data_IF_135811838127
#
_entry.id   IF_135811838127
#
_cell.length_a   1.000
_cell.length_b   1.000
_cell.length_c   1.000
_cell.angle_alpha   90.00
_cell.angle_beta   90.00
_cell.angle_gamma   90.00
#
_symmetry.space_group_name_H-M   'P 1'
#
loop_
_entity.id
_entity.type
_entity.pdbx_description
1 polymer ?
#
# COMPACT_ATOMS: atom_id res chain seq x y z
N UNK A 1 48.80 61.54 -50.87
CA UNK A 1 48.52 61.60 -48.94
C UNK A 1 47.06 61.53 -48.90
N UNK A 2 46.56 60.79 -48.54
CA UNK A 2 44.90 60.54 -48.44
C UNK A 2 45.04 59.06 -47.36
N UNK A 3 44.53 59.06 -46.17
CA UNK A 3 44.64 57.76 -45.13
C UNK A 3 43.19 57.33 -45.18
N UNK A 4 42.87 56.07 -45.40
CA UNK A 4 41.38 55.52 -44.66
C UNK A 4 41.65 54.43 -44.26
N UNK A 5 40.85 54.26 -43.36
CA UNK A 5 40.67 53.75 -41.87
C UNK A 5 40.45 52.00 -42.39
N UNK A 6 41.80 51.46 -41.51
CA UNK A 6 40.61 49.97 -41.35
C UNK A 6 39.45 49.73 -39.82
N UNK A 7 38.65 49.75 -40.68
CA UNK A 7 37.24 48.69 -39.62
C UNK A 7 37.88 47.77 -39.19
N UNK A 8 38.05 47.38 -37.78
CA UNK A 8 38.21 46.02 -37.14
C UNK A 8 36.80 46.14 -36.52
N UNK A 9 36.04 44.84 -37.20
CA UNK A 9 34.98 44.01 -36.62
C UNK A 9 35.05 43.61 -35.36
N UNK A 10 34.98 43.55 -33.77
CA UNK A 10 34.91 42.75 -33.33
C UNK A 10 33.29 42.52 -32.46
N UNK A 11 32.93 40.81 -32.65
CA UNK A 11 32.07 40.53 -31.95
C UNK A 11 32.89 39.81 -31.45
N UNK A 12 32.01 40.14 -29.77
CA UNK A 12 31.90 39.27 -28.72
C UNK A 12 30.51 38.79 -28.61
N UNK A 13 30.05 37.66 -27.72
CA UNK A 13 29.04 37.05 -27.38
C UNK A 13 27.82 37.12 -27.75
N UNK A 14 27.95 35.15 -28.01
CA UNK A 14 26.80 34.87 -27.63
C UNK A 14 27.32 33.00 -26.80
N UNK A 15 26.86 33.28 -25.70
CA UNK A 15 27.71 31.93 -24.76
C UNK A 15 26.65 31.86 -23.27
N UNK A 16 25.94 32.07 -23.54
CA UNK A 16 24.81 31.61 -22.45
C UNK A 16 23.07 31.28 -22.76
N UNK A 17 22.36 30.67 -23.25
CA UNK A 17 21.40 30.63 -23.52
C UNK A 17 20.78 29.32 -23.90
N UNK A 18 21.89 28.16 -23.22
CA UNK A 18 21.26 26.53 -23.00
C UNK A 18 20.84 26.25 -21.47
N UNK A 19 21.89 26.70 -20.71
CA UNK A 19 21.79 26.46 -19.09
C UNK A 19 20.41 26.71 -18.90
N UNK A 20 19.67 27.78 -18.65
CA UNK A 20 18.57 28.52 -18.31
C UNK A 20 17.17 27.63 -18.67
N UNK A 21 17.48 27.13 -20.21
CA UNK A 21 15.77 26.22 -20.46
C UNK A 21 16.27 25.07 -19.14
N UNK A 22 17.18 24.66 -19.28
CA UNK A 22 17.26 23.35 -18.79
C UNK A 22 17.13 23.46 -16.55
N UNK A 23 17.40 24.38 -16.31
CA UNK A 23 16.89 24.92 -15.35
C UNK A 23 15.79 25.05 -15.05
N UNK A 24 14.55 25.84 -15.73
CA UNK A 24 13.38 25.98 -15.98
C UNK A 24 12.53 24.66 -16.66
N UNK A 25 13.11 23.61 -16.74
CA UNK A 25 12.22 22.36 -17.03
C UNK A 25 12.29 22.18 -15.81
N UNK A 26 13.47 21.25 -15.16
CA UNK A 26 13.86 21.12 -13.96
C UNK A 26 12.43 21.32 -12.69
N UNK A 27 12.54 22.79 -12.76
CA UNK A 27 11.76 23.57 -11.67
C UNK A 27 10.21 23.12 -11.86
N UNK A 28 9.75 22.86 -13.40
CA UNK A 28 8.69 23.10 -13.31
C UNK A 28 8.00 21.14 -13.27
N UNK A 29 9.29 20.42 -14.01
CA UNK A 29 8.72 19.02 -13.05
C UNK A 29 8.96 18.94 -11.71
N UNK A 30 9.57 19.73 -10.67
CA UNK A 30 9.69 19.48 -9.26
C UNK A 30 8.28 20.37 -8.48
N UNK A 31 7.56 21.37 -9.45
CA UNK A 31 6.37 22.04 -8.98
C UNK A 31 4.79 20.67 -9.53
N UNK A 32 5.26 20.10 -10.83
CA UNK A 32 4.77 19.46 -10.65
C UNK A 32 4.39 17.85 -9.72
N UNK A 33 5.21 17.49 -9.46
CA UNK A 33 5.86 16.60 -8.42
C UNK A 33 4.75 17.16 -7.11
N UNK A 34 5.30 18.00 -6.41
CA UNK A 34 4.68 18.37 -5.06
C UNK A 34 3.12 18.48 -5.47
N UNK A 35 2.61 18.84 -6.52
CA UNK A 35 1.09 19.09 -6.46
C UNK A 35 -0.22 18.06 -6.37
N UNK A 36 0.84 16.54 -6.60
CA UNK A 36 0.36 15.41 -6.03
C UNK A 36 0.08 15.04 -4.83
N UNK A 37 1.04 15.30 -3.56
CA UNK A 37 0.83 15.06 -2.07
C UNK A 37 -0.20 15.73 -1.44
N UNK A 38 -0.78 16.77 -1.93
CA UNK A 38 -1.80 18.08 -1.43
C UNK A 38 -3.30 17.10 -2.07
N UNK A 39 -3.34 15.87 -3.02
CA UNK A 39 -4.59 15.93 -3.51
C UNK A 39 -5.21 14.38 -3.40
N UNK A 40 -4.65 13.91 -1.93
CA UNK A 40 -5.01 13.20 -1.17
C UNK A 40 -6.47 13.52 -0.56
N UNK A 41 -7.79 12.82 -1.03
CA UNK A 41 -8.57 13.15 -0.24
C UNK A 41 -8.24 12.11 1.39
N UNK A 42 -8.75 13.13 2.17
CA UNK A 42 -8.40 11.87 3.68
C UNK A 42 -9.52 11.00 3.18
N UNK A 43 -9.41 10.27 3.22
CA UNK A 43 -10.89 8.99 2.80
C UNK A 43 -11.46 8.31 4.30
N UNK A 44 -12.42 9.01 3.83
CA UNK A 44 -14.08 9.26 5.17
C UNK A 44 -14.52 8.01 4.37
N UNK A 45 -13.88 7.10 5.21
CA UNK A 45 -14.63 5.69 4.67
C UNK A 45 -16.17 6.09 4.89
N UNK A 46 -16.97 5.60 3.85
CA UNK A 46 -18.23 6.52 3.70
C UNK A 46 -18.89 4.63 5.01
N UNK A 47 -19.53 5.52 6.17
CA UNK A 47 -19.76 4.62 6.81
C UNK A 47 -21.05 4.18 6.38
N UNK A 48 -21.17 3.13 5.46
CA UNK A 48 -22.26 2.25 5.19
C UNK A 48 -22.62 1.58 6.43
N UNK A 49 -24.07 1.37 6.80
CA UNK A 49 -24.25 0.86 8.10
C UNK A 49 -24.07 -0.22 7.77
N UNK A 50 -23.06 -1.22 8.86
CA UNK A 50 -22.37 -2.04 8.83
C UNK A 50 -24.04 -3.17 8.93
N UNK A 51 -24.01 -4.20 8.21
CA UNK A 51 -25.20 -4.90 8.66
C UNK A 51 -24.87 -5.74 9.61
N UNK A 52 -25.89 -5.33 10.70
CA UNK A 52 -25.53 -6.32 11.84
C UNK A 52 -25.81 -7.67 12.42
N UNK A 53 -26.46 -8.31 11.23
CA UNK A 53 -26.28 -9.92 10.42
C UNK A 53 -25.04 -10.42 9.33
N UNK A 54 -24.09 -9.62 9.65
CA UNK A 54 -22.65 -9.80 8.22
C UNK A 54 -21.87 -10.81 8.83
N UNK A 55 -21.92 -11.04 10.09
CA UNK A 55 -20.86 -12.05 10.43
C UNK A 55 -21.58 -12.97 11.10
N UNK A 56 -21.44 -14.26 10.58
CA UNK A 56 -22.07 -15.18 11.46
C UNK A 56 -21.07 -16.25 12.22
N UNK A 57 -21.06 -16.55 12.78
CA UNK A 57 -19.64 -17.12 13.84
C UNK A 57 -19.71 -18.98 13.17
N UNK A 58 -18.87 -19.38 12.94
CA UNK A 58 -18.62 -20.26 11.69
C UNK A 58 -18.82 -20.46 10.04
N UNK A 59 -19.17 -19.13 9.76
CA UNK A 59 -18.73 -18.89 7.97
C UNK A 59 -17.32 -18.38 8.01
N UNK A 60 -17.44 -19.30 7.14
CA UNK A 60 -16.03 -19.67 6.26
C UNK A 60 -15.91 -19.51 4.53
N UNK A 61 -14.94 -18.81 4.26
CA UNK A 61 -14.50 -18.07 2.98
C UNK A 61 -13.70 -18.33 2.34
N UNK A 62 -13.27 -19.43 1.20
CA UNK A 62 -12.10 -20.02 0.71
C UNK A 62 -12.04 -19.32 -0.61
N UNK A 63 -10.67 -18.68 -1.06
CA UNK A 63 -10.45 -18.18 -2.13
C UNK A 63 -9.45 -18.95 -2.84
N UNK A 64 -9.81 -19.19 -4.33
CA UNK A 64 -8.38 -18.66 -4.90
C UNK A 64 -7.89 -17.89 -5.45
N UNK A 65 -6.64 -17.52 -5.36
CA UNK A 65 -5.92 -16.18 -5.88
C UNK A 65 -5.26 -16.31 -6.93
N UNK A 66 -5.67 -15.53 -7.85
CA UNK A 66 -4.92 -15.42 -9.57
C UNK A 66 -3.52 -14.27 -9.00
N UNK A 67 -2.44 -14.37 -9.51
CA UNK A 67 -1.40 -13.61 -9.83
C UNK A 67 -0.56 -13.51 -10.94
N UNK A 68 -0.41 -12.60 -11.95
CA UNK A 68 0.07 -13.03 -12.73
C UNK A 68 -0.17 -13.49 -13.87
N UNK A 69 0.88 -14.25 -14.19
CA UNK A 69 0.89 -15.98 -15.35
C UNK A 69 -0.22 -17.24 -14.13
N UNK A 70 -0.13 -16.88 -13.10
CA UNK A 70 0.03 -18.18 -11.83
C UNK A 70 -2.24 -17.86 -11.93
N UNK A 71 -2.54 -18.75 -12.27
CA UNK A 71 -3.94 -18.93 -12.06
C UNK A 71 -4.18 -19.24 -10.70
N UNK A 72 -3.72 -20.05 -9.95
CA UNK A 72 -3.63 -20.75 -8.69
C UNK A 72 -2.39 -20.17 -7.79
N UNK A 73 -2.15 -19.63 -7.56
CA UNK A 73 -1.45 -18.28 -7.42
C UNK A 73 -0.97 -18.88 -5.39
N UNK A 74 -2.21 -18.41 -5.22
CA UNK A 74 -2.47 -18.48 -3.19
C UNK A 74 -3.55 -19.21 -3.18
N UNK A 75 -4.02 -19.86 -1.83
CA UNK A 75 -5.37 -20.08 -1.27
C UNK A 75 -5.46 -19.14 0.10
N UNK A 76 -6.56 -19.10 0.16
CA UNK A 76 -7.17 -18.18 1.06
C UNK A 76 -8.09 -19.07 2.19
N UNK A 77 -8.01 -18.96 3.06
CA UNK A 77 -9.08 -19.26 3.79
C UNK A 77 -9.48 -17.94 4.81
N UNK A 78 -11.14 -17.40 5.38
CA UNK A 78 -11.29 -16.50 6.19
C UNK A 78 -12.11 -17.21 6.97
N UNK A 79 -12.20 -17.15 8.78
CA UNK A 79 -13.47 -17.93 9.20
C UNK A 79 -13.88 -16.82 10.50
N UNK A 80 -14.98 -16.78 10.39
CA UNK A 80 -15.73 -15.93 11.64
C UNK A 80 -15.53 -16.73 13.22
N UNK A 81 -14.77 -16.66 13.29
CA UNK A 81 -14.05 -17.78 14.79
C UNK A 81 -15.12 -17.23 15.57
N UNK A 82 -15.87 -16.25 15.89
CA UNK A 82 -16.96 -16.18 17.29
C UNK A 82 -17.38 -14.60 17.18
N UNK A 83 -17.60 -14.54 18.64
CA UNK A 83 -18.25 -13.03 18.73
C UNK A 83 -18.32 -13.28 20.47
N UNK A 84 -17.85 -12.05 20.98
CA UNK A 84 -17.73 -12.00 22.51
C UNK A 84 -16.77 -10.58 23.16
N UNK A 85 -16.56 -11.04 24.37
CA UNK A 85 -15.95 -9.80 24.37
C UNK A 85 -14.31 -10.35 24.33
N UNK A 86 -13.42 -9.69 23.76
CA UNK A 86 -12.22 -9.51 23.67
C UNK A 86 -11.22 -8.78 23.60
N UNK A 87 -10.22 -8.34 24.72
CA UNK A 87 -9.25 -7.43 25.04
C UNK A 87 -9.85 -6.46 25.97
N UNK A 88 -11.53 -6.80 26.80
CA UNK A 88 -12.35 -5.63 27.14
C UNK A 88 -13.52 -4.96 26.31
N UNK A 89 -13.50 -5.29 25.32
CA UNK A 89 -14.66 -4.68 24.51
C UNK A 89 -15.16 -5.89 23.27
N UNK A 90 -16.76 -5.69 22.82
CA UNK A 90 -17.22 -6.03 22.19
C UNK A 90 -16.75 -6.48 20.93
N UNK A 91 -16.25 -7.50 20.80
CA UNK A 91 -15.78 -7.77 19.25
C UNK A 91 -16.34 -9.47 18.36
N UNK A 92 -15.64 -9.02 17.19
CA UNK A 92 -15.78 -10.34 16.12
C UNK A 92 -14.26 -11.26 16.21
N UNK A 93 -14.13 -12.46 16.44
CA UNK A 93 -13.10 -12.44 15.67
C UNK A 93 -13.02 -13.30 14.49
N UNK A 94 -11.91 -12.56 13.55
CA UNK A 94 -11.77 -12.94 12.42
C UNK A 94 -10.17 -13.82 12.15
N UNK A 95 -10.61 -15.15 11.91
CA UNK A 95 -9.29 -15.93 11.60
C UNK A 95 -8.61 -15.83 9.86
N UNK A 96 -7.71 -15.44 9.73
CA UNK A 96 -7.56 -16.08 8.16
C UNK A 96 -6.48 -16.95 7.83
N UNK A 97 -6.07 -17.65 6.91
CA UNK A 97 -4.75 -18.58 6.40
C UNK A 97 -4.57 -17.93 5.35
N UNK A 98 -3.57 -18.01 5.20
CA UNK A 98 -2.90 -17.62 3.57
C UNK A 98 -1.62 -18.36 3.19
N UNK A 99 -1.74 -18.89 2.10
CA UNK A 99 -0.68 -19.68 1.40
C UNK A 99 -0.56 -19.33 -0.03
N UNK A 100 0.57 -19.64 -0.31
CA UNK A 100 1.02 -19.63 -1.84
C UNK A 100 0.83 -20.80 -2.26
N UNK A 101 0.88 -21.45 -3.44
CA UNK A 101 1.11 -23.02 -4.17
C UNK A 101 1.84 -22.56 -5.55
N UNK A 102 2.48 -23.90 -5.47
CA UNK A 102 3.22 -24.24 -7.21
C UNK A 102 4.46 -23.29 -6.64
N UNK A 103 4.94 -22.79 -8.12
CA UNK A 103 6.10 -21.83 -8.31
C UNK A 103 5.82 -20.67 -7.57
N UNK A 104 4.56 -20.18 -7.37
CA UNK A 104 5.36 -18.79 -6.84
C UNK A 104 5.24 -19.48 -5.09
N UNK A 105 5.24 -20.17 -4.32
CA UNK A 105 5.38 -20.54 -3.27
C UNK A 105 7.31 -20.90 -3.05
N UNK A 106 7.64 -21.79 -4.29
CA UNK A 106 9.25 -21.88 -4.17
C UNK A 106 9.82 -20.75 -4.89
N UNK A 107 9.61 -20.32 -5.75
CA UNK A 107 10.66 -19.11 -6.37
C UNK A 107 9.93 -18.06 -6.73
N UNK A 108 8.99 -17.03 -6.14
CA UNK A 108 8.40 -16.16 -6.47
C UNK A 108 8.31 -15.38 -4.77
N UNK A 109 7.73 -16.04 -3.89
CA UNK A 109 7.79 -15.75 -2.74
C UNK A 109 6.77 -16.77 -2.22
N UNK A 110 7.06 -17.23 -0.85
CA UNK A 110 6.41 -18.26 0.45
C UNK A 110 6.10 -17.71 1.00
N UNK A 111 4.44 -17.69 1.33
CA UNK A 111 3.61 -17.28 2.38
C UNK A 111 3.20 -18.84 2.92
N UNK A 112 3.06 -18.84 4.20
CA UNK A 112 2.10 -19.90 4.73
C UNK A 112 1.93 -18.71 6.43
N UNK A 113 0.91 -17.61 6.59
CA UNK A 113 0.61 -17.14 7.38
C UNK A 113 -0.35 -17.39 8.16
N UNK A 114 -0.91 -16.81 9.32
CA UNK A 114 -2.07 -17.23 9.74
C UNK A 114 -2.22 -15.88 10.52
N UNK A 115 -3.84 -15.16 10.51
CA UNK A 115 -4.09 -14.01 11.29
C UNK A 115 -5.39 -13.99 12.11
N UNK A 116 -5.24 -13.32 12.67
CA UNK A 116 -6.23 -12.94 14.00
C UNK A 116 -6.48 -11.97 13.76
N UNK A 117 -7.82 -11.21 13.52
CA UNK A 117 -8.22 -9.81 13.48
C UNK A 117 -9.16 -9.46 14.32
N UNK A 118 -9.58 -8.50 15.00
CA UNK A 118 -10.95 -8.61 16.25
C UNK A 118 -11.35 -7.31 15.75
N UNK A 119 -12.66 -7.24 15.40
CA UNK A 119 -13.37 -6.06 14.76
C UNK A 119 -14.62 -5.58 15.35
N UNK A 120 -14.87 -4.34 15.40
CA UNK A 120 -15.63 -3.83 16.25
C UNK A 120 -17.34 -4.26 15.29
N UNK A 121 -18.33 -4.90 16.00
CA UNK A 121 -19.26 -5.34 15.52
C UNK A 121 -20.32 -4.06 14.74
N UNK A 122 -20.26 -3.06 15.06
CA UNK A 122 -20.89 -2.29 15.03
C UNK A 122 -20.31 -1.16 13.73
N UNK A 123 -19.13 -1.30 13.69
CA UNK A 123 -18.68 -0.70 12.68
C UNK A 123 -17.67 -1.38 11.63
N UNK A 124 -17.61 -2.37 11.80
CA UNK A 124 -16.91 -3.25 10.94
C UNK A 124 -15.10 -2.90 11.15
N UNK A 125 -14.39 -2.00 11.60
CA UNK A 125 -13.26 -1.79 11.74
C UNK A 125 -12.10 -2.65 12.50
N UNK A 126 -11.55 -3.16 12.35
CA UNK A 126 -9.91 -3.79 13.37
C UNK A 126 -9.76 -3.09 14.62
N UNK A 127 -9.69 -3.02 15.80
CA UNK A 127 -8.88 -2.51 17.05
C UNK A 127 -7.85 -3.52 17.30
N UNK A 128 -7.87 -4.65 16.65
CA UNK A 128 -6.21 -5.48 17.05
C UNK A 128 -6.13 -6.62 15.82
N UNK A 129 -5.11 -6.76 15.41
CA UNK A 129 -4.70 -7.47 14.41
C UNK A 129 -3.32 -8.34 15.13
N UNK A 130 -3.29 -9.46 15.06
CA UNK A 130 -2.49 -10.42 14.99
C UNK A 130 -1.76 -11.50 14.17
N UNK A 131 -0.63 -11.57 14.06
CA UNK A 131 0.05 -12.31 12.38
C UNK A 131 1.11 -13.15 13.05
N UNK A 132 0.91 -14.56 12.87
CA UNK A 132 2.04 -15.55 13.09
C UNK A 132 2.29 -16.29 11.37
N UNK A 133 3.84 -15.66 11.31
CA UNK A 133 4.60 -15.62 10.06
C UNK A 133 5.33 -17.00 10.15
N UNK A 134 5.01 -18.03 9.66
CA UNK A 134 5.90 -19.26 9.41
C UNK A 134 6.88 -18.66 7.91
N UNK A 135 8.10 -18.57 8.08
CA UNK A 135 9.40 -18.72 7.41
C UNK A 135 9.98 -20.30 7.27
N UNK A 136 10.99 -20.71 6.41
CA UNK A 136 11.19 -21.95 6.44
C UNK A 136 11.88 -22.45 7.61
N UNK A 137 12.59 -21.29 8.29
CA UNK A 137 12.98 -21.61 10.06
C UNK A 137 12.68 -21.14 10.97
N UNK A 138 12.08 -20.22 10.63
CA UNK A 138 11.65 -19.22 11.55
C UNK A 138 9.85 -19.10 11.61
N UNK A 139 9.25 -18.79 12.39
CA UNK A 139 8.32 -18.62 13.35
C UNK A 139 8.43 -17.03 13.76
N UNK A 140 7.77 -16.17 13.19
CA UNK A 140 7.78 -15.06 14.32
C UNK A 140 5.90 -14.47 14.60
N UNK A 141 5.87 -14.37 15.13
CA UNK A 141 4.44 -13.59 16.13
C UNK A 141 4.53 -11.91 16.24
N UNK A 142 3.71 -11.22 16.05
CA UNK A 142 3.65 -10.00 16.11
C UNK A 142 1.84 -9.57 16.36
N UNK A 143 1.69 -8.40 16.71
CA UNK A 143 0.40 -7.96 17.03
C UNK A 143 0.76 -6.59 16.97
N UNK A 144 -0.49 -5.98 16.75
CA UNK A 144 -0.84 -4.25 16.16
C UNK A 144 -2.10 -4.29 17.19
N UNK A 145 -2.32 -3.00 17.47
CA UNK A 145 -3.18 -2.35 18.22
C UNK A 145 -3.87 -1.32 17.36
N UNK A 146 -5.11 -0.95 17.24
CA UNK A 146 -5.48 0.16 16.31
C UNK A 146 -6.30 0.87 16.88
N UNK A 147 -6.74 2.10 16.79
CA UNK A 147 -7.56 2.99 17.74
C UNK A 147 -7.37 3.30 19.32
N UNK A 148 -6.06 3.37 19.71
CA UNK A 148 -5.57 3.43 21.13
C UNK A 148 -5.65 4.73 21.17
N UNK A 149 -6.37 5.27 22.24
CA UNK A 149 -6.99 6.29 22.67
C UNK A 149 -5.41 7.53 23.04
#
# INVERSE_FOLDING_TARGET
MRRATACHYHSKVHGQLKFSLKIAQLTALLISLTCTLYAQPKGEASQSPVNAAAYRVGERLTYNVSFSQFVSAAHVELLVAGRGMFFNREGIQLRAHAETSGVVNVAVFAINNDYTTYVDPATGLPFRAQQVVREADRASDSASDYNQP
#
